data_IF_330060548840
#
_entry.id   IF_330060548840
#
_cell.length_a   1.000
_cell.length_b   1.000
_cell.length_c   1.000
_cell.angle_alpha   90.00
_cell.angle_beta   90.00
_cell.angle_gamma   90.00
#
_symmetry.space_group_name_H-M   'P 1'
#
loop_
_entity.id
_entity.type
_entity.pdbx_description
1 polymer ?
#
# COMPACT_ATOMS: atom_id res chain seq x y z
N UNK A 1 7.93 3.95 -17.97
CA UNK A 1 6.92 3.30 -18.21
C UNK A 1 6.99 2.58 -17.10
N UNK A 2 6.36 1.98 -16.91
CA UNK A 2 6.60 1.04 -15.86
C UNK A 2 5.42 0.14 -16.32
N UNK A 3 6.16 -0.61 -16.67
CA UNK A 3 5.26 -1.90 -16.73
C UNK A 3 5.06 -2.27 -15.65
N UNK A 4 4.42 -1.88 -14.54
CA UNK A 4 4.07 -2.90 -13.83
C UNK A 4 2.85 -3.47 -14.03
N UNK A 5 2.65 -5.28 -14.36
CA UNK A 5 1.99 -5.60 -15.06
C UNK A 5 0.29 -5.52 -14.31
N UNK A 6 -0.96 -5.37 -15.16
CA UNK A 6 -2.29 -5.42 -14.53
C UNK A 6 -2.27 -6.72 -13.98
N UNK A 7 -2.24 -6.92 -12.64
CA UNK A 7 -2.66 -8.13 -12.03
C UNK A 7 -4.01 -8.17 -11.95
N UNK A 8 -4.73 -9.57 -12.05
CA UNK A 8 -6.00 -9.12 -11.49
C UNK A 8 -6.25 -9.36 -9.95
N UNK A 9 -7.75 -9.24 -9.22
CA UNK A 9 -7.54 -8.97 -8.08
C UNK A 9 -6.96 -10.52 -7.13
N UNK A 10 -7.48 -11.46 -7.70
CA UNK A 10 -7.34 -12.93 -7.84
C UNK A 10 -5.44 -13.21 -7.38
N UNK A 11 -4.82 -12.90 -8.46
CA UNK A 11 -3.49 -12.33 -8.83
C UNK A 11 -2.59 -11.93 -7.28
N UNK A 12 -2.83 -10.44 -7.33
CA UNK A 12 -2.76 -9.59 -6.04
C UNK A 12 -3.02 -10.50 -4.33
N UNK A 13 -4.23 -11.18 -4.89
CA UNK A 13 -4.56 -11.80 -3.30
C UNK A 13 -3.04 -12.97 -3.15
N UNK A 14 -2.69 -13.20 -4.08
CA UNK A 14 -1.36 -14.32 -4.15
C UNK A 14 -0.25 -13.60 -3.73
N UNK A 15 0.14 -12.55 -3.88
CA UNK A 15 1.38 -12.05 -2.99
C UNK A 15 1.61 -11.79 -1.48
N UNK A 16 0.37 -11.68 -0.86
CA UNK A 16 0.94 -11.79 0.49
C UNK A 16 0.02 -13.21 1.26
N UNK A 17 0.63 -13.71 2.00
CA UNK A 17 0.00 -15.02 2.67
C UNK A 17 -1.54 -14.51 3.43
N UNK A 18 -2.67 -15.00 3.10
CA UNK A 18 -3.97 -14.93 4.06
C UNK A 18 -3.61 -14.56 5.25
N UNK A 19 -3.13 -15.18 5.70
CA UNK A 19 -2.90 -14.60 7.48
C UNK A 19 -2.00 -13.21 7.69
N UNK A 20 -1.27 -12.96 7.11
CA UNK A 20 -0.72 -12.08 6.65
C UNK A 20 -1.53 -10.43 6.52
N UNK A 21 -2.52 -10.79 4.82
CA UNK A 21 -3.26 -10.06 5.15
C UNK A 21 -4.54 -9.25 5.71
N UNK A 22 -4.95 -11.19 6.65
CA UNK A 22 -6.04 -10.87 7.96
C UNK A 22 -5.41 -10.01 8.89
N UNK A 23 -4.28 -9.80 8.92
CA UNK A 23 -3.57 -8.60 10.00
C UNK A 23 -3.58 -7.49 9.67
N UNK A 24 -3.08 -7.07 8.38
CA UNK A 24 -2.95 -5.45 7.87
C UNK A 24 -4.78 -5.11 8.01
N UNK A 25 -5.56 -6.05 7.43
CA UNK A 25 -6.77 -5.65 7.39
C UNK A 25 -7.30 -4.85 8.71
N UNK A 26 -6.84 -5.27 10.25
CA UNK A 26 -7.07 -5.29 11.39
C UNK A 26 -6.18 -4.52 11.70
N UNK A 27 -5.13 -3.76 10.87
CA UNK A 27 -4.50 -2.74 11.64
C UNK A 27 -3.00 -3.15 11.99
N UNK A 28 -2.58 -4.40 12.19
CA UNK A 28 -1.78 -5.12 12.80
C UNK A 28 -0.48 -4.61 12.20
N UNK A 29 -0.04 -4.12 12.07
CA UNK A 29 1.21 -3.55 11.81
C UNK A 29 2.76 -3.84 12.14
N UNK A 30 2.78 -5.13 12.51
CA UNK A 30 4.30 -5.57 13.36
C UNK A 30 6.00 -4.83 12.49
N UNK A 31 5.69 -4.76 11.61
CA UNK A 31 7.34 -4.26 11.20
C UNK A 31 6.90 -3.52 9.85
N UNK A 32 8.08 -2.85 9.46
CA UNK A 32 7.86 -2.15 8.37
C UNK A 32 7.97 -3.18 7.07
N UNK A 33 8.44 -4.07 7.33
CA UNK A 33 8.67 -5.21 6.02
C UNK A 33 6.69 -5.42 6.01
N UNK A 34 6.04 -5.30 6.60
CA UNK A 34 4.46 -5.46 6.42
C UNK A 34 3.95 -4.30 5.74
N UNK A 35 4.50 -2.66 5.97
CA UNK A 35 4.43 -2.06 4.62
C UNK A 35 4.47 -1.81 3.56
N UNK A 36 6.10 -2.51 3.40
CA UNK A 36 6.29 -3.01 2.45
C UNK A 36 6.01 -4.01 1.16
N UNK A 37 5.67 -4.85 1.96
CA UNK A 37 4.52 -6.22 1.60
C UNK A 37 3.00 -5.43 0.88
N UNK A 38 2.51 -4.98 2.02
CA UNK A 38 1.19 -4.10 1.44
C UNK A 38 1.46 -3.41 0.19
N UNK A 39 2.34 -2.60 0.26
CA UNK A 39 2.46 -1.48 -1.26
C UNK A 39 2.44 -2.77 -2.39
N UNK A 40 3.45 -3.54 -2.22
CA UNK A 40 3.58 -4.73 -3.21
C UNK A 40 2.61 -4.97 -3.38
N UNK A 41 1.70 -5.49 -2.84
CA UNK A 41 0.27 -6.53 -3.04
C UNK A 41 -0.52 -5.34 -4.17
N UNK A 42 -0.65 -4.04 -3.42
CA UNK A 42 -1.32 -2.88 -4.31
C UNK A 42 -0.69 -3.09 -5.64
N UNK A 43 0.57 -3.17 -5.45
CA UNK A 43 0.89 -3.48 -7.20
C UNK A 43 1.79 -1.52 -7.34
N UNK A 44 2.28 -0.64 -6.39
CA UNK A 44 2.57 0.67 -6.59
C UNK A 44 4.20 0.66 -5.90
N UNK A 45 4.80 1.42 -7.16
CA UNK A 45 5.97 1.60 -6.68
C UNK A 45 6.13 2.31 -5.18
N UNK A 46 6.89 3.08 -4.48
CA UNK A 46 7.20 4.03 -3.32
C UNK A 46 6.30 5.44 -3.54
N UNK A 47 7.03 5.82 -4.57
CA UNK A 47 6.28 7.44 -5.25
C UNK A 47 4.77 7.34 -5.16
N UNK A 48 4.87 6.03 -5.61
CA UNK A 48 3.29 5.90 -6.18
C UNK A 48 2.23 5.75 -5.33
N UNK A 49 2.43 4.99 -4.46
CA UNK A 49 1.80 4.70 -3.42
C UNK A 49 1.90 5.46 -2.28
N UNK A 50 3.00 6.30 -2.08
CA UNK A 50 2.65 8.04 -1.18
C UNK A 50 2.27 8.28 -2.27
N UNK A 51 2.18 8.72 -2.91
CA UNK A 51 0.95 9.40 -3.94
C UNK A 51 -0.21 9.71 -3.60
N UNK A 52 -0.77 8.24 -3.83
CA UNK A 52 -1.92 7.77 -3.44
C UNK A 52 -2.57 7.74 -1.96
N UNK A 53 -1.58 7.29 -1.01
CA UNK A 53 -1.68 7.69 0.24
C UNK A 53 -1.86 9.11 0.77
N UNK A 54 -1.51 9.74 0.01
CA UNK A 54 -1.46 11.44 0.21
C UNK A 54 -0.29 11.62 1.86
N UNK A 55 0.65 10.95 1.33
CA UNK A 55 2.20 11.39 2.22
C UNK A 55 3.67 11.42 1.79
N UNK A 56 4.39 11.65 1.83
CA UNK A 56 6.02 12.26 1.23
C UNK A 56 6.78 10.40 0.78
N UNK A 57 7.40 10.30 0.09
CA UNK A 57 8.30 9.12 -0.24
C UNK A 57 9.06 9.31 0.95
N UNK A 58 9.15 10.01 1.36
CA UNK A 58 10.27 9.85 2.66
C UNK A 58 9.37 9.80 4.00
N UNK A 59 8.29 9.86 3.93
CA UNK A 59 7.68 8.76 5.09
C UNK A 59 7.39 8.12 5.00
N UNK A 60 7.02 7.43 4.16
CA UNK A 60 6.63 5.87 3.58
C UNK A 60 8.24 5.11 3.82
N UNK A 61 9.00 5.89 3.50
CA UNK A 61 10.15 4.74 3.68
C UNK A 61 10.98 5.18 5.25
N UNK A 62 10.65 5.77 5.65
CA UNK A 62 10.77 5.65 7.47
C UNK A 62 9.70 4.90 8.17
N UNK A 63 8.39 4.07 7.27
CA UNK A 63 8.05 3.43 7.47
C UNK A 63 8.31 2.04 7.38
N UNK A 64 8.79 1.54 6.36
CA UNK A 64 9.46 0.44 5.48
C UNK A 64 10.89 0.31 5.99
N UNK A 65 11.55 1.24 6.70
CA UNK A 65 12.56 0.73 6.85
C UNK A 65 12.70 0.90 9.14
N UNK A 66 11.51 0.90 9.35
CA UNK A 66 10.22 0.74 10.80
C UNK A 66 11.22 1.91 11.37
N UNK A 67 11.81 3.36 10.79
CA UNK A 67 12.02 4.19 11.42
C UNK A 67 11.18 5.07 12.38
N UNK A 68 10.03 4.83 11.83
CA UNK A 68 9.03 5.82 12.45
C UNK A 68 7.68 4.81 12.20
N UNK A 69 6.58 4.71 12.55
CA UNK A 69 5.46 3.77 12.64
C UNK A 69 4.01 5.00 12.07
N UNK A 70 3.32 4.49 11.20
CA UNK A 70 2.13 5.21 10.72
C UNK A 70 1.29 4.70 11.87
N UNK A 71 0.54 5.95 12.52
CA UNK A 71 -0.56 6.40 13.08
C UNK A 71 -1.39 6.59 12.90
N UNK A 72 -2.81 6.92 13.62
CA UNK A 72 -4.12 7.42 13.79
C UNK A 72 -4.55 6.90 11.85
N UNK A 73 -5.20 8.50 11.40
CA UNK A 73 -5.66 8.22 10.10
C UNK A 73 -4.30 7.37 8.66
N UNK A 74 -3.67 7.16 9.11
CA UNK A 74 -2.57 6.31 8.36
C UNK A 74 -2.90 4.96 8.68
N UNK A 75 -2.88 4.51 9.82
CA UNK A 75 -3.33 3.14 10.00
C UNK A 75 -5.06 3.18 9.08
N UNK A 76 -5.54 3.73 9.13
CA UNK A 76 -7.07 3.90 8.31
C UNK A 76 -6.72 3.37 6.87
N UNK A 77 -6.06 4.18 6.34
CA UNK A 77 -5.50 4.29 5.30
C UNK A 77 -4.93 2.90 4.36
N UNK A 78 -4.52 2.91 5.63
CA UNK A 78 -3.29 0.95 5.39
C UNK A 78 -4.34 0.34 5.33
N UNK A 79 -5.49 -0.03 6.04
CA UNK A 79 -6.60 -0.85 6.24
C UNK A 79 -6.92 -1.40 5.24
N UNK A 80 -7.49 0.08 4.62
CA UNK A 80 -8.35 0.58 3.15
C UNK A 80 -7.67 -0.72 2.15
N UNK A 81 -6.23 0.07 1.85
CA UNK A 81 -4.89 -0.54 1.13
C UNK A 81 -5.18 -2.04 0.78
N UNK A 82 -5.19 -2.56 2.27
CA UNK A 82 -5.10 -4.12 2.27
C UNK A 82 -6.34 -5.25 2.39
N UNK A 83 -7.77 -4.09 2.63
CA UNK A 83 -8.88 -4.65 2.33
C UNK A 83 -9.47 -4.38 0.59
N UNK A 84 -8.71 -3.12 0.23
CA UNK A 84 -9.56 -2.90 -1.34
C UNK A 84 -8.09 -2.18 -2.16
N UNK A 85 -7.44 -3.22 -2.71
CA UNK A 85 -6.24 -2.50 -3.39
C UNK A 85 -6.21 -1.76 -4.53
N UNK A 86 -7.49 -2.37 -5.47
CA UNK A 86 -8.05 -1.57 -6.66
C UNK A 86 -8.58 -0.48 -6.30
N UNK A 87 -8.97 0.04 -5.14
CA UNK A 87 -8.97 1.49 -4.91
C UNK A 87 -8.13 2.46 -4.91
N UNK A 88 -7.08 2.18 -4.30
CA UNK A 88 -5.90 2.54 -4.22
C UNK A 88 -5.22 2.77 -5.41
N UNK A 89 -5.53 2.09 -6.21
CA UNK A 89 -4.82 2.02 -7.78
C UNK A 89 -5.86 3.29 -9.14
N UNK A 90 -6.68 2.99 -8.26
CA UNK A 90 -7.67 3.56 -8.66
C UNK A 90 -7.76 5.58 -8.63
N UNK A 91 -6.92 4.96 -7.28
CA UNK A 91 -6.93 6.66 -6.64
C UNK A 91 -5.80 7.40 -7.24
N UNK A 92 -5.00 6.56 -7.61
CA UNK A 92 -3.56 7.22 -8.22
C UNK A 92 -3.38 7.73 -9.52
N UNK A 93 -4.42 6.83 -10.40
CA UNK A 93 -5.07 6.81 -11.57
C UNK A 93 -5.68 8.15 -12.04
N UNK A 94 -6.38 8.19 -11.41
CA UNK A 94 -7.19 9.90 -11.43
C UNK A 94 -6.61 11.15 -10.66
N UNK A 95 -5.52 10.46 -9.83
CA UNK A 95 -4.67 11.95 -9.61
C UNK A 95 -3.84 12.17 -10.78
N UNK A 96 -2.97 11.33 -11.46
CA UNK A 96 -1.88 11.26 -13.03
C UNK A 96 -3.17 11.88 -13.78
N UNK A 97 -4.31 10.99 -14.01
CA UNK A 97 -4.72 11.49 -15.15
C UNK A 97 -5.63 13.30 -15.19
N UNK A 98 -5.69 13.76 -14.04
CA UNK A 98 -5.86 15.23 -13.60
C UNK A 98 -4.63 15.88 -13.83
N UNK A 99 -3.38 15.74 -13.99
CA UNK A 99 -2.05 16.52 -14.24
C UNK A 99 -1.93 16.73 -15.64
#
# INVERSE_FOLDING_TARGET
MSDIPELTDEQLARVIPSSVRKRLILGQFDSGEDIAALRCFVGLTQAQFALAMGISVHTLRNWEQGRRHPEGPAIALLRIAARHPRIIRENIASIESAA
#
